data_IF_360178246180
#
_entry.id   IF_360178246180
#
_cell.length_a   1.000
_cell.length_b   1.000
_cell.length_c   1.000
_cell.angle_alpha   90.00
_cell.angle_beta   90.00
_cell.angle_gamma   90.00
#
_symmetry.space_group_name_H-M   'P 1'
#
loop_
_entity.id
_entity.type
_entity.pdbx_description
1 polymer ?
#
# COMPACT_ATOMS: atom_id res chain seq x y z
N UNK A 1 35.81 -3.91 -21.24
CA UNK A 1 34.40 -3.07 -20.97
C UNK A 1 34.51 -3.65 -19.87
N UNK A 2 34.30 -2.13 -18.70
CA UNK A 2 34.22 -2.00 -17.36
C UNK A 2 33.00 -1.05 -17.28
N UNK A 3 31.86 -1.29 -18.10
CA UNK A 3 31.12 -0.45 -18.19
C UNK A 3 29.82 -0.72 -17.43
N UNK A 4 29.64 -2.09 -17.27
CA UNK A 4 28.15 -2.07 -16.40
C UNK A 4 27.70 -2.50 -15.42
N UNK A 5 28.78 -1.75 -14.08
CA UNK A 5 28.24 -1.39 -12.97
C UNK A 5 27.98 -0.02 -11.91
N UNK A 6 28.09 0.70 -13.07
CA UNK A 6 27.92 2.41 -12.34
C UNK A 6 27.18 2.44 -11.64
N UNK A 7 25.60 1.87 -11.74
CA UNK A 7 24.24 1.92 -11.21
C UNK A 7 23.72 0.58 -10.45
N UNK A 8 24.62 -0.06 -10.28
CA UNK A 8 23.89 -1.22 -9.64
C UNK A 8 23.59 -1.66 -8.04
N UNK A 9 24.25 -0.58 -7.59
CA UNK A 9 23.78 -0.01 -6.03
C UNK A 9 22.56 0.76 -6.14
N UNK A 10 22.19 1.55 -6.69
CA UNK A 10 21.03 2.12 -6.94
C UNK A 10 20.07 1.83 -7.61
N UNK A 11 19.77 0.88 -8.65
CA UNK A 11 19.04 0.15 -9.12
C UNK A 11 18.52 -1.17 -8.29
N UNK A 12 19.54 -1.69 -7.21
CA UNK A 12 19.30 -2.91 -6.25
C UNK A 12 18.29 -1.84 -5.25
N UNK A 13 18.51 -0.78 -4.82
CA UNK A 13 17.83 0.15 -4.21
C UNK A 13 16.52 0.58 -4.67
N UNK A 14 16.13 1.03 -5.90
CA UNK A 14 14.93 0.45 -6.59
C UNK A 14 13.88 -0.79 -6.82
N UNK A 15 14.93 -1.66 -6.72
CA UNK A 15 14.05 -2.89 -6.99
C UNK A 15 13.34 -3.23 -5.57
N UNK A 16 14.46 -2.09 -4.48
CA UNK A 16 13.99 -2.95 -2.89
C UNK A 16 12.66 -1.75 -2.87
N UNK A 17 12.73 -0.65 -3.40
CA UNK A 17 11.51 0.34 -3.28
C UNK A 17 10.11 0.03 -3.28
N UNK A 18 10.69 -0.46 -4.99
CA UNK A 18 9.44 -1.42 -5.68
C UNK A 18 9.20 -2.93 -4.83
N UNK A 19 9.50 -3.65 -4.58
CA UNK A 19 8.88 -4.81 -3.34
C UNK A 19 8.49 -3.94 -2.18
N UNK A 20 8.80 -3.10 -1.58
CA UNK A 20 7.89 -2.34 -0.28
C UNK A 20 6.52 -1.82 -0.78
N UNK A 21 6.58 -1.18 -2.08
CA UNK A 21 5.63 -0.53 -2.78
C UNK A 21 4.50 -1.51 -2.68
N UNK A 22 5.01 -2.76 -3.41
CA UNK A 22 4.38 -4.37 -4.08
C UNK A 22 3.78 -4.59 -2.50
N UNK A 23 4.58 -4.92 -1.59
CA UNK A 23 3.99 -5.73 -0.51
C UNK A 23 2.89 -4.60 -0.03
N UNK A 24 3.19 -3.00 0.43
CA UNK A 24 2.19 -2.73 0.77
C UNK A 24 0.83 -2.68 -0.03
N UNK A 25 0.82 -2.33 -1.46
CA UNK A 25 -0.23 -2.81 -2.07
C UNK A 25 -0.86 -4.10 -1.54
N UNK A 26 -0.49 -4.97 -2.01
CA UNK A 26 -0.91 -6.34 -1.90
C UNK A 26 -1.96 -6.79 -0.20
N UNK A 27 -0.83 -5.58 0.78
CA UNK A 27 -1.75 -6.10 2.09
C UNK A 27 -2.86 -4.80 1.73
N UNK A 28 -3.17 -3.74 1.23
CA UNK A 28 -4.05 -3.04 1.19
C UNK A 28 -5.37 -3.68 -0.02
N UNK A 29 -4.88 -4.12 -1.10
CA UNK A 29 -5.78 -4.70 -2.16
C UNK A 29 -5.70 -6.10 -2.28
N UNK A 30 -6.31 -6.93 -2.46
CA UNK A 30 -6.58 -8.21 -3.35
C UNK A 30 -6.76 -7.71 -4.61
N UNK A 31 -6.09 -7.87 -5.79
CA UNK A 31 -6.39 -7.42 -7.41
C UNK A 31 -6.42 -8.73 -7.83
N UNK A 32 -6.33 -10.33 -7.16
CA UNK A 32 -6.02 -11.47 -8.20
C UNK A 32 -7.52 -11.89 -8.36
N UNK A 33 -8.36 -11.78 -6.84
CA UNK A 33 -9.74 -11.98 -7.03
C UNK A 33 -11.03 -11.53 -8.23
N UNK A 34 -11.04 -12.23 -9.21
CA UNK A 34 -11.83 -11.63 -10.56
C UNK A 34 -13.42 -12.32 -10.51
N UNK A 35 -13.18 -13.66 -9.64
CA UNK A 35 -14.91 -14.16 -9.69
C UNK A 35 -14.99 -14.71 -8.13
N UNK A 36 -16.19 -14.96 -8.07
CA UNK A 36 -16.84 -15.14 -6.61
C UNK A 36 -15.84 -16.58 -6.32
N UNK A 37 -15.54 -17.41 -6.80
CA UNK A 37 -14.51 -18.54 -6.17
C UNK A 37 -13.12 -18.15 -6.11
N UNK A 38 -12.81 -17.65 -6.64
CA UNK A 38 -11.62 -16.87 -6.51
C UNK A 38 -10.75 -16.88 -4.84
N UNK A 39 -12.09 -16.06 -4.15
CA UNK A 39 -11.72 -15.55 -2.70
C UNK A 39 -11.16 -16.98 -2.05
N UNK A 40 -11.33 -18.08 -1.80
CA UNK A 40 -11.09 -18.94 -1.34
C UNK A 40 -9.29 -19.18 -1.71
N UNK A 41 -9.07 -18.81 -2.63
CA UNK A 41 -7.75 -19.01 -3.56
C UNK A 41 -6.86 -17.62 -2.56
N UNK A 42 -7.45 -16.47 -2.87
CA UNK A 42 -7.24 -14.90 -2.93
C UNK A 42 -8.06 -14.23 -1.96
N UNK A 43 -7.73 -14.22 -0.16
CA UNK A 43 -8.45 -14.06 0.46
C UNK A 43 -8.42 -12.34 0.19
N UNK A 44 -9.59 -11.54 1.00
CA UNK A 44 -9.40 -10.39 1.15
C UNK A 44 -9.00 -10.25 1.87
N UNK A 45 -8.40 -8.14 1.43
CA UNK A 45 -7.44 -7.30 1.98
C UNK A 45 -7.88 -6.60 2.57
N UNK A 46 -7.23 -5.55 3.11
CA UNK A 46 -7.87 -4.34 4.01
C UNK A 46 -9.29 -3.48 3.43
N UNK A 47 -9.01 -3.42 2.78
CA UNK A 47 -9.71 -2.69 2.00
C UNK A 47 -11.27 -3.45 1.49
N UNK A 48 -11.00 -4.26 1.49
CA UNK A 48 -12.48 -5.11 1.19
C UNK A 48 -13.46 -5.19 2.45
N UNK A 49 -12.08 -5.80 3.58
CA UNK A 49 -12.49 -6.22 5.03
C UNK A 49 -13.19 -4.61 5.44
N UNK A 50 -12.71 -3.63 5.21
CA UNK A 50 -13.30 -2.47 5.70
C UNK A 50 -14.61 -2.00 5.19
N UNK A 51 -14.73 -2.33 3.66
CA UNK A 51 -15.98 -1.60 2.99
C UNK A 51 -17.16 -3.04 3.46
N UNK A 52 -16.56 -4.09 3.89
CA UNK A 52 -17.49 -4.84 4.12
C UNK A 52 -18.24 -4.52 5.71
N UNK A 53 -17.70 -4.13 6.73
CA UNK A 53 -17.94 -3.57 7.93
C UNK A 53 -18.92 -2.27 7.21
N UNK A 54 -18.50 -1.06 6.45
CA UNK A 54 -19.61 -0.47 6.59
C UNK A 54 -20.77 -1.01 5.83
N UNK A 55 -20.50 -2.02 4.97
CA UNK A 55 -21.93 -1.99 4.13
C UNK A 55 -23.16 -3.00 5.04
N UNK A 56 -22.46 -3.60 5.93
CA UNK A 56 -23.14 -4.49 7.55
C UNK A 56 -23.95 -3.54 8.15
N UNK A 57 -23.38 -2.23 8.27
CA UNK A 57 -24.10 -1.31 9.23
C UNK A 57 -24.91 -0.67 8.54
N UNK A 58 -24.86 -0.37 6.95
CA UNK A 58 -26.07 0.28 5.66
C UNK A 58 -27.05 -1.00 6.19
N UNK A 59 -27.89 -0.22 5.90
CA UNK A 59 -29.53 -0.45 5.70
C UNK A 59 -30.75 0.61 5.87
N UNK A 60 -31.96 0.92 5.71
CA UNK A 60 -33.33 1.42 5.89
C UNK A 60 -32.93 1.94 7.35
N UNK A 61 -32.62 0.59 8.55
CA UNK A 61 -32.93 0.99 9.35
C UNK A 61 -31.34 1.01 10.07
N UNK A 62 -30.44 1.81 9.79
CA UNK A 62 -28.97 0.97 10.42
C UNK A 62 -29.03 1.04 11.87
N UNK A 63 -28.16 -0.21 12.41
CA UNK A 63 -27.94 -0.62 13.39
C UNK A 63 -26.44 -0.81 13.37
N UNK A 64 -25.84 -0.11 14.65
CA UNK A 64 -24.57 -0.60 14.65
C UNK A 64 -24.44 -1.25 16.16
N UNK A 65 -24.55 -2.34 15.58
CA UNK A 65 -24.22 -3.62 16.76
C UNK A 65 -22.67 -3.44 16.88
N UNK A 66 -22.82 -3.92 18.41
CA UNK A 66 -21.36 -4.30 19.11
C UNK A 66 -20.35 -5.22 18.26
N UNK A 67 -20.54 -6.41 17.64
CA UNK A 67 -19.59 -6.87 17.00
C UNK A 67 -19.24 -6.01 15.61
N UNK A 68 -20.12 -5.28 14.86
CA UNK A 68 -19.57 -4.01 13.75
C UNK A 68 -18.22 -3.18 14.60
N UNK A 69 -18.78 -2.34 15.81
CA UNK A 69 -18.07 -1.59 16.54
C UNK A 69 -16.39 -2.27 17.03
N UNK A 70 -16.51 -3.62 17.51
CA UNK A 70 -15.43 -4.12 17.70
C UNK A 70 -14.58 -4.54 16.33
N UNK A 71 -14.79 -4.93 15.17
CA UNK A 71 -14.25 -5.09 13.78
C UNK A 71 -13.44 -3.57 13.60
N UNK A 72 -14.94 -2.72 13.81
CA UNK A 72 -14.33 -1.49 13.21
C UNK A 72 -13.02 -0.87 13.88
N UNK A 73 -12.78 -1.51 14.91
CA UNK A 73 -12.02 -0.83 16.01
C UNK A 73 -10.44 -1.66 15.43
N UNK A 74 -10.26 -2.81 15.32
CA UNK A 74 -9.74 -4.04 14.72
C UNK A 74 -8.86 -3.20 13.45
N UNK A 75 -9.82 -2.98 12.72
CA UNK A 75 -9.09 -2.88 11.45
C UNK A 75 -8.96 -1.28 11.27
N UNK A 76 -9.49 0.04 12.35
CA UNK A 76 -8.70 1.15 12.39
C UNK A 76 -7.42 0.68 13.11
N UNK A 77 -6.89 0.13 13.87
CA UNK A 77 -5.69 -0.13 14.51
C UNK A 77 -4.95 -0.86 13.23
N UNK A 78 -5.50 -1.74 12.14
CA UNK A 78 -4.24 -1.90 11.12
C UNK A 78 -4.45 -1.26 10.14
N UNK A 79 -5.33 -0.28 10.12
CA UNK A 79 -5.26 0.96 8.96
C UNK A 79 -4.17 1.96 9.55
N UNK A 80 -3.67 2.03 10.75
CA UNK A 80 -3.05 3.14 11.44
C UNK A 80 -1.39 2.20 10.78
N UNK A 81 -1.36 1.18 11.27
CA UNK A 81 0.08 0.22 11.11
C UNK A 81 0.20 0.51 9.30
N UNK A 82 -0.64 0.29 8.18
CA UNK A 82 -1.03 0.38 6.79
C UNK A 82 -0.22 2.02 6.72
N UNK A 83 -1.16 3.30 7.28
CA UNK A 83 -1.13 4.33 7.02
C UNK A 83 0.33 4.70 7.01
N UNK A 84 1.07 4.41 8.39
CA UNK A 84 2.35 4.65 8.78
C UNK A 84 3.62 4.06 7.38
N UNK A 85 3.28 2.78 6.99
CA UNK A 85 4.04 2.27 6.22
C UNK A 85 4.14 3.17 4.29
N UNK A 86 2.83 3.24 4.60
CA UNK A 86 2.70 4.41 2.96
C UNK A 86 3.40 6.00 3.27
N UNK A 87 3.03 6.46 4.72
CA UNK A 87 3.88 7.60 5.38
C UNK A 87 5.53 7.47 4.95
N UNK A 88 6.26 6.27 5.54
CA UNK A 88 7.37 5.89 5.08
C UNK A 88 7.63 6.15 3.97
N UNK A 89 6.71 5.37 3.07
CA UNK A 89 7.58 5.43 1.32
C UNK A 89 7.16 6.61 0.74
N UNK A 90 6.31 7.19 0.84
CA UNK A 90 6.30 8.76 0.60
C UNK A 90 7.10 9.68 0.97
N UNK A 91 7.12 9.71 2.22
CA UNK A 91 7.92 11.07 3.05
C UNK A 91 9.32 11.00 3.05
N UNK A 92 9.85 9.88 3.36
CA UNK A 92 11.63 8.77 3.45
C UNK A 92 11.84 8.15 1.95
N UNK A 93 11.39 6.79 2.09
CA UNK A 93 11.93 6.39 1.26
C UNK A 93 12.34 6.77 -0.35
N UNK A 94 10.79 7.20 -1.09
CA UNK A 94 10.92 7.74 -2.38
C UNK A 94 11.87 9.01 -2.69
N UNK A 95 12.12 9.74 -1.43
CA UNK A 95 12.69 11.34 -1.34
C UNK A 95 13.94 10.74 -1.34
N UNK A 96 14.69 9.32 -0.51
CA UNK A 96 15.89 9.25 -0.52
C UNK A 96 15.82 8.49 -2.21
N UNK A 97 15.54 7.81 -2.27
CA UNK A 97 16.40 7.58 -3.95
C UNK A 97 16.13 8.48 -4.59
N UNK A 98 15.41 9.48 -4.76
CA UNK A 98 15.42 10.38 -5.86
C UNK A 98 16.42 11.29 -5.66
N UNK A 99 17.00 11.54 -4.18
CA UNK A 99 18.24 12.60 -4.04
C UNK A 99 19.46 11.53 -4.70
N UNK A 100 18.96 10.04 -4.56
CA UNK A 100 20.78 9.32 -4.95
C UNK A 100 20.39 9.33 -6.97
N UNK A 101 19.30 9.47 -7.25
CA UNK A 101 19.40 9.18 -8.56
C UNK A 101 19.90 10.67 -9.33
N UNK A 102 19.40 11.75 -8.55
CA UNK A 102 19.85 13.17 -9.16
C UNK A 102 21.41 13.27 -8.79
N UNK A 103 22.26 12.72 -7.77
CA UNK A 103 23.57 12.77 -7.54
C UNK A 103 23.75 11.74 -8.98
N UNK A 104 23.35 10.81 -9.08
CA UNK A 104 23.86 10.36 -10.23
C UNK A 104 23.49 10.65 -11.58
N UNK A 105 23.00 11.41 -11.82
CA UNK A 105 22.86 12.38 -13.14
C UNK A 105 21.51 11.59 -13.67
N UNK A 106 20.57 11.06 -12.86
CA UNK A 106 19.56 10.26 -13.61
C UNK A 106 18.50 10.84 -13.84
N UNK A 107 18.23 11.81 -12.60
CA UNK A 107 16.74 12.82 -12.40
C UNK A 107 15.78 11.96 -11.54
N UNK A 108 14.48 12.30 -11.30
CA UNK A 108 13.97 12.17 -9.92
C UNK A 108 12.83 11.43 -10.86
N UNK A 109 11.68 10.76 -9.68
CA UNK A 109 10.67 10.09 -10.05
C UNK A 109 9.55 11.19 -9.46
N UNK A 110 8.20 11.70 -10.21
CA UNK A 110 7.47 12.41 -9.87
C UNK A 110 6.63 11.60 -9.09
N UNK A 111 6.46 12.34 -7.64
CA UNK A 111 5.03 11.61 -6.96
C UNK A 111 4.60 13.30 -6.54
N UNK A 112 3.18 12.58 -7.45
CA UNK A 112 2.05 13.65 -7.34
C UNK A 112 1.53 13.53 -5.95
N UNK A 113 1.90 15.28 -5.47
CA UNK A 113 1.09 14.87 -3.90
C UNK A 113 -0.50 15.22 -4.50
N UNK A 114 -0.94 14.39 -4.26
CA UNK A 114 -3.00 14.98 -4.67
C UNK A 114 -3.56 14.72 -3.01
N UNK A 115 -2.72 15.69 -2.61
CA UNK A 115 -2.81 16.66 -1.21
C UNK A 115 -4.00 17.49 -1.64
N UNK A 116 -5.46 17.35 -1.63
CA UNK A 116 -6.62 18.09 -1.62
C UNK A 116 -7.79 17.13 -0.58
#
# INVERSE_FOLDING_TARGET
DLHDNKYDALRKEGESLISKMKAWDEDMVQRKSKAYDDVENYPNKFTANYLFVINQTESDIPSVNKPARDRAAELDAEWKTLEARARQLMDMDIPALNKKMWEAGIGAVRVENTGK
#
